data_IF_998877223761
#
_entry.id   IF_998877223761
#
_cell.length_a   1.000
_cell.length_b   1.000
_cell.length_c   1.000
_cell.angle_alpha   90.00
_cell.angle_beta   90.00
_cell.angle_gamma   90.00
#
_symmetry.space_group_name_H-M   'P 1'
#
loop_
_entity.id
_entity.type
_entity.pdbx_description
1 polymer ?
#
# COMPACT_ATOMS: atom_id res chain seq x y z
N UNK A 1 -11.30 -9.48 -80.73
CA UNK A 1 -11.61 -8.81 -79.44
C UNK A 1 -11.86 -9.52 -78.55
N UNK A 2 -10.90 -10.44 -77.64
CA UNK A 2 -10.73 -10.97 -76.23
C UNK A 2 -10.88 -9.78 -74.97
N UNK A 3 -11.84 -9.96 -74.35
CA UNK A 3 -12.29 -9.06 -72.95
C UNK A 3 -11.41 -10.10 -71.76
N UNK A 4 -10.11 -9.65 -71.48
CA UNK A 4 -9.40 -9.47 -70.11
C UNK A 4 -10.25 -9.35 -68.97
N UNK A 5 -10.45 -9.93 -68.44
CA UNK A 5 -11.27 -9.93 -66.56
C UNK A 5 -10.41 -10.23 -65.57
N UNK A 6 -10.15 -8.98 -65.15
CA UNK A 6 -8.77 -9.22 -63.98
C UNK A 6 -9.66 -8.68 -62.76
N UNK A 7 -9.45 -9.53 -61.81
CA UNK A 7 -10.31 -9.97 -60.60
C UNK A 7 -9.55 -9.34 -59.37
N UNK A 8 -10.66 -8.24 -58.78
CA UNK A 8 -10.28 -7.14 -58.02
C UNK A 8 -10.05 -8.21 -56.90
N UNK A 9 -8.91 -8.04 -56.02
CA UNK A 9 -8.91 -9.18 -54.96
C UNK A 9 -8.74 -8.03 -53.63
N UNK A 10 -9.50 -8.13 -53.00
CA UNK A 10 -10.48 -6.82 -51.94
C UNK A 10 -9.22 -7.50 -50.53
N UNK A 11 -8.03 -6.99 -50.13
CA UNK A 11 -7.53 -7.13 -48.67
C UNK A 11 -8.46 -6.59 -47.50
N UNK A 12 -9.02 -7.42 -46.81
CA UNK A 12 -9.23 -7.13 -45.81
C UNK A 12 -8.46 -6.90 -44.80
N UNK A 13 -7.68 -5.91 -44.27
CA UNK A 13 -7.20 -6.09 -43.74
C UNK A 13 -7.85 -6.16 -42.15
N UNK A 14 -7.80 -6.81 -41.38
CA UNK A 14 -8.57 -7.20 -40.29
C UNK A 14 -7.63 -6.47 -39.00
N UNK A 15 -7.77 -4.69 -38.90
CA UNK A 15 -6.93 -4.38 -38.06
C UNK A 15 -7.43 -5.17 -36.22
N UNK A 16 -6.22 -5.92 -35.83
CA UNK A 16 -6.68 -5.88 -34.48
C UNK A 16 -6.37 -4.93 -33.69
N UNK A 17 -7.43 -4.29 -33.52
CA UNK A 17 -7.17 -3.66 -32.42
C UNK A 17 -6.77 -4.10 -30.87
N UNK A 18 -5.85 -3.74 -30.67
CA UNK A 18 -4.80 -4.55 -29.64
C UNK A 18 -5.40 -3.74 -28.18
N UNK A 19 -6.98 -4.19 -27.78
CA UNK A 19 -7.47 -3.46 -26.91
C UNK A 19 -6.75 -3.01 -25.52
N UNK A 20 -5.87 -2.05 -25.23
CA UNK A 20 -4.82 -1.35 -24.18
C UNK A 20 -5.42 -2.07 -23.04
N UNK A 21 -5.11 -3.31 -22.65
CA UNK A 21 -6.27 -4.04 -21.18
C UNK A 21 -5.40 -2.76 -20.13
N UNK A 22 -6.05 -2.12 -19.36
CA UNK A 22 -6.02 -1.18 -18.00
C UNK A 22 -5.32 -2.12 -17.18
N UNK A 23 -4.10 -1.35 -16.71
CA UNK A 23 -3.22 -2.42 -15.57
C UNK A 23 -4.14 -2.61 -14.54
N UNK A 24 -4.65 -3.92 -14.55
CA UNK A 24 -5.28 -4.29 -12.93
C UNK A 24 -4.91 -3.78 -11.56
N UNK A 25 -6.15 -3.63 -10.59
CA UNK A 25 -6.03 -2.46 -9.67
C UNK A 25 -6.06 -3.67 -8.32
N UNK A 26 -5.16 -3.21 -7.28
CA UNK A 26 -5.36 -3.03 -6.17
C UNK A 26 -6.03 -2.16 -5.20
N UNK A 27 -7.24 -2.35 -4.59
CA UNK A 27 -7.98 -0.97 -3.55
C UNK A 27 -7.68 -1.49 -2.38
N UNK A 28 -6.81 -0.79 -1.47
CA UNK A 28 -6.67 -1.41 -0.17
C UNK A 28 -7.31 0.41 0.64
N UNK A 29 -8.03 -0.16 1.50
CA UNK A 29 -8.94 1.13 2.56
C UNK A 29 -8.75 0.63 3.87
N UNK A 30 -7.87 1.52 4.39
CA UNK A 30 -7.39 1.49 6.21
C UNK A 30 -8.25 2.44 7.05
N UNK A 31 -9.39 1.81 7.54
CA UNK A 31 -10.07 2.29 8.56
C UNK A 31 -9.47 2.11 10.19
N UNK A 32 -8.94 3.06 10.68
CA UNK A 32 -7.98 2.94 11.89
C UNK A 32 -8.99 3.82 12.99
N UNK A 33 -9.13 2.98 14.30
CA UNK A 33 -9.70 3.96 15.13
C UNK A 33 -8.38 4.93 15.84
N UNK A 34 -8.95 5.60 16.27
CA UNK A 34 -7.85 6.72 16.95
C UNK A 34 -8.91 7.08 18.16
N UNK A 35 -9.65 6.23 18.84
CA UNK A 35 -10.08 6.65 20.20
C UNK A 35 -9.14 6.52 21.32
N UNK A 36 -9.26 7.55 22.31
CA UNK A 36 -8.27 6.68 23.60
C UNK A 36 -7.68 5.47 24.00
N UNK A 37 -8.83 4.58 23.60
CA UNK A 37 -8.74 2.97 24.32
C UNK A 37 -7.26 2.34 22.99
N UNK A 38 -7.19 2.92 22.15
CA UNK A 38 -5.91 2.60 21.88
C UNK A 38 -4.38 3.13 21.47
N UNK A 39 -4.66 3.55 23.23
CA UNK A 39 -3.42 4.43 23.27
C UNK A 39 -2.44 3.44 23.82
N UNK A 40 -1.13 3.14 23.49
CA UNK A 40 -0.36 1.69 23.25
C UNK A 40 -0.09 1.40 22.75
N UNK A 41 -1.18 0.25 21.91
CA UNK A 41 -1.51 -0.18 20.46
C UNK A 41 -1.57 0.63 19.26
N UNK A 42 -1.83 2.08 19.13
CA UNK A 42 -1.65 2.90 17.77
C UNK A 42 -0.37 2.49 17.12
N UNK A 43 0.75 2.49 17.82
CA UNK A 43 2.00 1.86 16.89
C UNK A 43 2.20 0.89 16.25
N UNK A 44 2.09 -0.26 17.12
CA UNK A 44 1.93 -1.11 16.93
C UNK A 44 0.54 -1.27 15.89
N UNK A 45 -0.24 -1.13 15.60
CA UNK A 45 -1.07 -1.05 14.48
C UNK A 45 -1.00 -0.66 13.68
N UNK A 46 -0.33 0.72 13.51
CA UNK A 46 0.39 1.24 11.96
C UNK A 46 1.41 0.44 11.56
N UNK A 47 2.72 -0.04 12.08
CA UNK A 47 3.46 -0.66 12.01
C UNK A 47 2.53 -1.93 11.55
N UNK A 48 1.96 -2.88 11.28
CA UNK A 48 0.57 -3.74 11.00
C UNK A 48 0.32 -3.43 9.52
N UNK A 49 -0.28 -2.30 9.09
CA UNK A 49 -0.91 -2.01 8.37
C UNK A 49 0.37 -1.66 7.54
N UNK A 50 1.43 -1.09 7.79
CA UNK A 50 2.27 -0.91 7.20
C UNK A 50 3.00 -2.01 6.19
N UNK A 51 2.86 -3.42 6.51
CA UNK A 51 3.32 -4.64 6.59
C UNK A 51 1.76 -5.17 5.58
N UNK A 52 0.87 -4.78 5.48
CA UNK A 52 -0.14 -4.86 4.27
C UNK A 52 0.34 -4.10 3.60
N UNK A 53 0.65 -3.45 3.19
CA UNK A 53 0.89 -2.13 2.69
C UNK A 53 2.26 -3.31 1.67
N UNK A 54 2.84 -3.47 2.17
CA UNK A 54 4.45 -3.97 1.64
C UNK A 54 4.09 -5.31 1.06
N UNK A 55 2.95 -5.98 1.74
CA UNK A 55 2.83 -7.54 1.07
C UNK A 55 2.00 -7.35 -0.21
N UNK A 56 1.23 -6.23 -0.39
CA UNK A 56 0.23 -6.17 -1.27
C UNK A 56 1.28 -5.41 -2.24
N UNK A 57 1.67 -4.67 -2.05
CA UNK A 57 3.04 -4.37 -3.21
C UNK A 57 3.67 -5.32 -3.90
N UNK A 58 3.91 -6.50 -3.48
CA UNK A 58 4.29 -7.86 -4.39
C UNK A 58 3.75 -8.21 -4.56
N UNK A 59 2.05 -8.35 -4.93
CA UNK A 59 1.54 -9.37 -5.74
C UNK A 59 1.41 -8.62 -7.13
N UNK A 60 1.37 -9.82 -8.14
CA UNK A 60 1.48 -9.31 -9.79
C UNK A 60 0.20 -10.06 -10.48
N UNK A 61 -0.60 -9.73 -10.87
CA UNK A 61 -1.48 -10.08 -12.00
C UNK A 61 -0.52 -10.67 -13.70
N UNK A 62 -0.98 -11.75 -13.56
CA UNK A 62 -0.26 -11.98 -15.28
C UNK A 62 1.05 -11.87 -15.62
N UNK A 63 2.22 -11.72 -14.72
CA UNK A 63 3.04 -11.18 -14.49
C UNK A 63 3.30 -9.71 -14.66
N UNK A 64 2.22 -9.15 -14.26
CA UNK A 64 2.63 -7.63 -14.75
C UNK A 64 2.23 -7.42 -13.29
N UNK A 65 2.69 -5.77 -12.84
CA UNK A 65 2.60 -4.76 -11.53
C UNK A 65 1.01 -4.11 -11.62
N UNK A 66 0.16 -4.75 -10.66
CA UNK A 66 -0.86 -4.03 -10.89
C UNK A 66 -1.04 -2.99 -9.76
N UNK A 67 -1.77 -1.83 -10.37
CA UNK A 67 -1.55 -0.49 -9.64
C UNK A 67 -2.49 -0.28 -8.44
N UNK A 68 -1.45 0.10 -7.44
CA UNK A 68 -1.84 -0.11 -5.80
C UNK A 68 -2.42 1.15 -5.95
N UNK A 69 -3.29 1.24 -5.36
CA UNK A 69 -3.98 2.34 -4.99
C UNK A 69 -4.83 2.81 -3.55
N UNK A 70 -4.28 3.50 -2.68
CA UNK A 70 -4.69 3.31 -1.14
C UNK A 70 -5.84 4.32 -0.39
N UNK A 71 -6.24 4.23 0.47
CA UNK A 71 -7.41 5.22 0.68
C UNK A 71 -7.68 5.25 2.63
N UNK A 72 -7.04 5.98 3.14
CA UNK A 72 -7.72 6.35 4.59
C UNK A 72 -8.33 7.04 5.15
N UNK A 73 -9.27 6.19 6.34
CA UNK A 73 -10.04 7.08 7.08
C UNK A 73 -9.44 6.70 8.74
N UNK A 74 -10.11 7.67 9.34
CA UNK A 74 -9.42 7.85 11.16
C UNK A 74 -11.23 7.89 11.43
N UNK A 75 -11.40 7.38 12.65
CA UNK A 75 -12.78 7.30 13.37
C UNK A 75 -12.53 6.90 14.85
N UNK A 76 -13.47 7.87 15.92
CA UNK A 76 -14.04 7.44 17.38
C UNK A 76 -12.94 8.28 17.72
N UNK A 77 -12.46 9.36 16.96
CA UNK A 77 -11.79 10.86 17.48
C UNK A 77 -12.94 11.77 17.82
N UNK A 78 -12.73 11.57 19.26
CA UNK A 78 -13.64 13.02 19.86
C UNK A 78 -13.65 14.35 19.41
N UNK A 79 -12.65 14.66 18.42
CA UNK A 79 -12.41 15.83 18.04
C UNK A 79 -13.11 16.40 16.92
N UNK A 80 -13.44 15.24 16.59
CA UNK A 80 -14.26 14.64 14.85
C UNK A 80 -15.73 14.89 15.19
N UNK A 81 -16.24 15.38 14.19
CA UNK A 81 -18.14 16.20 14.68
C UNK A 81 -18.89 14.77 14.53
N UNK A 82 -19.76 14.53 15.37
CA UNK A 82 -21.25 14.03 15.35
C UNK A 82 -21.72 13.42 14.81
N UNK A 83 -21.79 14.69 13.27
CA UNK A 83 -22.78 14.84 12.18
C UNK A 83 -21.73 13.81 11.61
N UNK A 84 -20.50 13.97 11.26
CA UNK A 84 -19.73 13.11 10.48
C UNK A 84 -19.05 11.48 11.16
N UNK A 85 -20.37 10.79 11.99
CA UNK A 85 -20.18 9.98 13.19
C UNK A 85 -18.68 9.78 14.02
N UNK A 86 -17.82 10.78 14.23
CA UNK A 86 -16.90 10.31 14.18
C UNK A 86 -15.60 10.49 13.24
N UNK A 87 -16.05 9.86 11.88
CA UNK A 87 -14.83 10.10 11.10
C UNK A 87 -14.51 10.95 9.66
N UNK A 88 -13.16 10.67 9.80
CA UNK A 88 -12.77 11.48 8.61
C UNK A 88 -11.69 11.34 7.65
N UNK A 89 -11.69 11.54 6.42
CA UNK A 89 -11.19 10.59 5.73
C UNK A 89 -9.97 11.66 5.49
N UNK A 90 -8.98 10.49 5.64
CA UNK A 90 -7.20 11.38 5.66
C UNK A 90 -7.13 11.21 4.30
N UNK A 91 -7.49 10.14 3.62
CA UNK A 91 -6.66 9.98 2.17
C UNK A 91 -7.93 9.45 1.19
N UNK A 92 -8.26 10.43 0.21
CA UNK A 92 -8.63 9.51 -1.10
C UNK A 92 -7.71 8.52 -1.48
N UNK A 93 -8.13 7.60 -2.77
CA UNK A 93 -7.50 6.62 -3.15
C UNK A 93 -6.05 7.59 -3.84
N UNK A 94 -5.32 6.99 -3.37
CA UNK A 94 -3.82 7.51 -3.65
C UNK A 94 -2.86 6.29 -4.27
N UNK A 95 -1.74 6.43 -5.05
CA UNK A 95 -0.48 5.69 -5.05
C UNK A 95 0.82 6.51 -4.21
N UNK A 96 0.34 7.60 -3.74
CA UNK A 96 1.75 8.02 -3.09
C UNK A 96 1.90 7.44 -1.94
N UNK A 97 2.78 6.25 -1.76
CA UNK A 97 3.16 5.55 -0.59
C UNK A 97 3.66 6.93 0.58
N UNK A 98 4.09 7.63 0.25
CA UNK A 98 4.79 8.46 1.38
C UNK A 98 3.55 9.28 2.11
N UNK A 99 2.74 9.68 1.09
CA UNK A 99 1.57 10.70 1.84
C UNK A 99 0.86 10.07 2.47
N UNK A 100 0.43 8.81 2.19
CA UNK A 100 0.12 7.43 3.02
C UNK A 100 1.09 6.66 4.59
N UNK A 101 1.94 7.01 4.27
CA UNK A 101 3.06 7.08 5.33
C UNK A 101 3.07 8.27 6.25
N UNK A 102 2.81 9.48 5.86
CA UNK A 102 2.88 10.45 6.34
C UNK A 102 1.58 10.59 7.29
N UNK A 103 -0.05 10.29 7.01
CA UNK A 103 -1.02 10.36 7.30
C UNK A 103 -1.43 9.39 8.28
N UNK A 104 -0.45 7.77 7.98
CA UNK A 104 -0.65 6.76 9.18
C UNK A 104 0.24 6.94 10.56
N UNK A 105 1.46 7.33 9.99
CA UNK A 105 2.01 7.88 11.41
C UNK A 105 2.10 8.64 11.81
N UNK A 106 1.24 10.10 10.97
CA UNK A 106 0.71 11.21 12.22
C UNK A 106 -0.59 11.37 12.79
N UNK A 107 -1.20 9.94 12.87
CA UNK A 107 -2.49 9.61 13.74
C UNK A 107 -2.00 10.08 15.32
N UNK A 108 -2.94 10.50 15.90
CA UNK A 108 -2.87 10.83 17.39
C UNK A 108 -4.63 10.33 17.60
N UNK A 109 -4.52 9.68 19.07
CA UNK A 109 -5.46 9.51 19.75
C UNK A 109 -6.33 10.51 20.54
N UNK A 110 -7.28 10.21 20.77
CA UNK A 110 -8.38 11.16 21.42
C UNK A 110 -9.51 10.66 21.86
N UNK A 111 -10.33 10.61 22.60
CA UNK A 111 -11.50 9.79 23.34
C UNK A 111 -12.63 10.23 22.38
N UNK A 112 -13.45 9.27 21.90
CA UNK A 112 -14.20 9.35 20.87
C UNK A 112 -15.31 8.12 21.22
N UNK A 113 -16.62 7.82 19.81
CA UNK A 113 -17.41 6.41 20.03
C UNK A 113 -17.15 5.90 18.32
N UNK A 114 -16.81 4.63 18.52
CA UNK A 114 -16.53 4.06 17.33
C UNK A 114 -16.92 3.33 16.67
N UNK A 115 -17.80 3.91 15.81
CA UNK A 115 -18.77 3.22 14.92
C UNK A 115 -18.10 2.51 13.67
N UNK A 116 -17.39 1.27 13.68
CA UNK A 116 -17.20 0.46 12.97
C UNK A 116 -18.00 0.35 11.66
N UNK A 117 -19.74 0.20 11.72
CA UNK A 117 -20.60 -0.32 10.78
C UNK A 117 -20.69 1.51 9.66
N UNK A 118 -20.90 2.46 10.25
CA UNK A 118 -20.65 3.77 9.46
C UNK A 118 -19.01 3.93 9.20
N UNK A 119 -18.28 4.19 9.34
CA UNK A 119 -17.28 4.45 8.55
C UNK A 119 -16.88 3.26 7.61
N UNK A 120 -17.31 1.81 7.59
CA UNK A 120 -17.25 0.76 6.64
C UNK A 120 -18.36 1.80 5.73
N UNK A 121 -19.49 1.93 5.71
CA UNK A 121 -20.61 2.34 5.14
C UNK A 121 -19.73 3.45 4.05
N UNK A 122 -19.69 4.68 5.24
CA UNK A 122 -19.05 5.71 4.36
C UNK A 122 -18.01 5.41 3.75
N UNK A 123 -16.84 4.74 3.79
CA UNK A 123 -15.64 4.61 2.76
C UNK A 123 -16.75 3.78 1.59
N UNK A 124 -17.05 2.70 1.65
CA UNK A 124 -18.21 1.71 0.54
C UNK A 124 -18.83 2.82 -0.58
N UNK A 125 -19.36 4.11 0.23
CA UNK A 125 -19.95 5.09 -0.65
C UNK A 125 -19.32 6.27 -0.87
N UNK A 126 -18.41 6.67 -0.31
CA UNK A 126 -17.48 7.74 -1.08
C UNK A 126 -16.60 7.67 -1.71
N UNK A 127 -15.82 6.50 -1.81
CA UNK A 127 -14.41 6.37 -2.46
C UNK A 127 -15.00 5.76 -4.11
N UNK A 128 -13.88 6.40 -4.83
CA UNK A 128 -14.41 5.71 -6.10
C UNK A 128 -13.79 4.25 -6.44
N UNK A 129 -14.35 3.13 -5.97
CA UNK A 129 -13.75 2.17 -6.26
C UNK A 129 -14.23 1.31 -7.62
N UNK A 130 -13.17 0.83 -7.45
CA UNK A 130 -13.28 0.06 -9.54
C UNK A 130 -14.44 -0.94 -9.82
N UNK A 131 -15.10 -0.42 -10.95
CA UNK A 131 -16.24 -1.44 -10.71
C UNK A 131 -15.51 -3.03 -11.87
N UNK A 132 -14.45 -3.27 -11.98
CA UNK A 132 -13.62 -3.79 -12.47
C UNK A 132 -14.04 -5.58 -11.57
N UNK A 133 -14.51 -6.64 -11.47
CA UNK A 133 -14.65 -7.47 -10.71
C UNK A 133 -13.31 -8.22 -10.55
N UNK A 134 -12.79 -7.94 -11.34
CA UNK A 134 -11.20 -8.73 -11.61
C UNK A 134 -9.82 -7.82 -10.65
N UNK A 135 -10.24 -6.67 -10.20
CA UNK A 135 -9.38 -5.66 -9.32
C UNK A 135 -9.82 -6.49 -7.50
N UNK A 136 -8.48 -6.76 -7.14
CA UNK A 136 -8.89 -6.91 -6.06
C UNK A 136 -9.22 -5.59 -4.67
N UNK A 137 -9.91 -5.53 -3.87
CA UNK A 137 -10.38 -4.85 -3.41
C UNK A 137 -10.80 -5.11 -1.79
N UNK A 138 -10.09 -4.53 -0.71
CA UNK A 138 -9.75 -4.72 0.47
C UNK A 138 -10.00 -3.52 1.51
N UNK A 139 -10.97 -3.93 2.64
CA UNK A 139 -10.96 -3.47 4.16
C UNK A 139 -10.11 -3.70 4.86
N UNK A 140 -9.14 -2.80 5.71
CA UNK A 140 -9.08 -3.13 7.28
C UNK A 140 -9.25 -2.55 8.00
N UNK A 141 -10.02 -2.70 8.92
CA UNK A 141 -10.60 -1.79 9.64
C UNK A 141 -9.59 -2.34 11.26
N UNK A 142 -9.28 -1.10 12.24
CA UNK A 142 -8.28 -1.30 13.12
C UNK A 142 -9.10 -0.74 14.40
N UNK A 143 -9.57 -1.23 15.40
CA UNK A 143 -10.12 -1.06 16.66
C UNK A 143 -10.46 -2.05 17.84
N UNK A 144 -10.97 -1.66 18.77
CA UNK A 144 -11.47 -2.52 19.86
C UNK A 144 -12.29 -2.58 21.00
N UNK A 145 -12.97 -1.54 20.27
CA UNK A 145 -14.50 -1.19 20.93
C UNK A 145 -15.96 -2.27 20.22
N UNK A 146 -16.81 -2.48 20.90
CA UNK A 146 -17.75 -3.53 19.97
C UNK A 146 -17.96 -3.02 18.80
N UNK A 147 -18.03 -3.90 17.78
CA UNK A 147 -18.26 -3.78 16.02
C UNK A 147 -20.01 -3.64 15.71
N UNK A 148 -20.66 -3.69 16.79
CA UNK A 148 -22.00 -3.30 17.19
C UNK A 148 -22.52 -1.66 17.30
N UNK A 149 -21.46 -1.15 17.73
CA UNK A 149 -21.48 0.09 18.23
C UNK A 149 -22.16 1.15 17.35
N UNK A 150 -22.93 2.39 17.24
CA UNK A 150 -23.46 3.57 16.63
C UNK A 150 -24.79 2.96 15.51
N UNK A 151 -24.91 4.04 14.79
CA UNK A 151 -26.69 4.19 14.13
C UNK A 151 -26.42 3.00 13.46
N UNK A 152 -25.25 2.80 12.93
CA UNK A 152 -25.37 2.09 11.62
C UNK A 152 -25.24 0.51 11.57
N UNK A 153 -25.85 -0.21 11.16
CA UNK A 153 -25.71 -2.01 11.54
C UNK A 153 -24.45 -2.29 10.46
N UNK A 154 -23.06 -3.49 11.16
CA UNK A 154 -22.19 -3.49 10.56
C UNK A 154 -22.71 -4.56 9.60
N UNK A 155 -23.95 -5.28 9.81
CA UNK A 155 -24.86 -6.05 8.60
C UNK A 155 -25.32 -5.69 7.52
N UNK A 156 -25.86 -4.33 7.53
CA UNK A 156 -26.09 -3.71 6.36
C UNK A 156 -24.60 -3.05 5.61
N UNK A 157 -23.32 -2.75 5.93
CA UNK A 157 -21.91 -2.53 5.63
C UNK A 157 -22.05 -3.79 5.06
N UNK A 158 -21.96 -4.68 5.75
CA UNK A 158 -21.47 -5.83 4.93
C UNK A 158 -22.25 -6.47 3.83
N UNK A 159 -23.21 -6.13 3.81
CA UNK A 159 -24.15 -6.33 2.47
C UNK A 159 -24.05 -5.56 1.15
N UNK A 160 -23.30 -4.26 1.78
CA UNK A 160 -22.95 -3.44 0.89
C UNK A 160 -21.41 -3.56 0.10
N UNK A 161 -20.48 -3.91 1.11
CA UNK A 161 -19.22 -4.55 0.64
C UNK A 161 -19.26 -5.97 -0.82
N UNK A 162 -19.83 -6.87 0.18
CA UNK A 162 -20.23 -7.72 -0.86
C UNK A 162 -21.26 -7.36 -2.30
N UNK A 163 -21.68 -6.65 -2.46
CA UNK A 163 -21.84 -6.04 -3.68
C UNK A 163 -21.45 -5.33 -4.55
N UNK A 164 -20.33 -4.51 -3.76
CA UNK A 164 -19.18 -4.04 -4.84
C UNK A 164 -18.10 -4.88 -5.11
N UNK A 165 -18.17 -6.18 -4.34
CA UNK A 165 -17.22 -7.25 -4.37
C UNK A 165 -15.92 -6.85 -3.01
N UNK A 166 -16.16 -6.68 -2.53
CA UNK A 166 -14.79 -5.80 -1.34
C UNK A 166 -15.09 -6.90 -0.07
N UNK A 167 -13.97 -7.48 0.17
CA UNK A 167 -13.15 -7.79 1.58
C UNK A 167 -13.12 -7.33 2.53
N UNK A 168 -14.05 -6.98 3.66
CA UNK A 168 -13.47 -6.25 4.66
C UNK A 168 -13.15 -7.23 6.41
N UNK A 169 -11.62 -7.19 6.27
CA UNK A 169 -10.88 -7.68 7.24
C UNK A 169 -10.82 -6.79 8.69
N UNK A 170 -11.26 -7.37 9.44
CA UNK A 170 -11.05 -6.69 10.93
C UNK A 170 -9.84 -7.13 11.52
N UNK A 171 -9.39 -6.15 12.14
CA UNK A 171 -8.31 -6.04 13.15
C UNK A 171 -8.57 -5.88 14.48
N UNK A 172 -8.57 -6.80 15.57
CA UNK A 172 -9.32 -6.29 16.84
C UNK A 172 -7.90 -5.84 17.78
N UNK A 173 -7.92 -5.12 18.41
CA UNK A 173 -6.47 -4.61 19.19
C UNK A 173 -6.74 -4.97 20.59
N UNK A 174 -6.79 -6.37 20.81
CA UNK A 174 -7.00 -6.56 22.28
C UNK A 174 -6.76 -8.18 22.29
N UNK A 175 -7.55 -8.53 23.54
CA UNK A 175 -7.54 -10.43 23.45
C UNK A 175 -8.34 -10.71 22.16
N UNK A 176 -7.82 -12.15 21.64
CA UNK A 176 -8.66 -12.88 20.60
C UNK A 176 -10.02 -13.03 21.03
N UNK A 177 -10.34 -13.47 22.20
CA UNK A 177 -11.72 -13.92 22.41
C UNK A 177 -12.87 -13.09 22.73
N UNK A 178 -12.51 -11.72 22.94
CA UNK A 178 -12.75 -10.51 23.70
C UNK A 178 -12.94 -9.88 22.16
N UNK A 179 -12.99 -9.74 21.01
CA UNK A 179 -12.92 -9.56 20.07
C UNK A 179 -13.63 -10.16 18.96
N UNK A 180 -13.89 -11.47 19.20
CA UNK A 180 -14.83 -12.63 18.86
C UNK A 180 -15.97 -12.47 19.55
N UNK A 181 -16.37 -12.31 20.98
CA UNK A 181 -17.92 -11.50 21.73
C UNK A 181 -18.27 -10.57 21.03
N UNK A 182 -17.33 -9.44 20.66
CA UNK A 182 -17.21 -7.56 20.34
C UNK A 182 -17.98 -8.32 19.09
N UNK A 183 -18.11 -9.11 18.56
CA UNK A 183 -18.69 -9.38 17.10
C UNK A 183 -18.03 -8.74 15.30
N UNK A 184 -16.22 -8.67 15.89
CA UNK A 184 -14.91 -8.57 15.21
C UNK A 184 -14.93 -9.80 14.25
N UNK A 185 -15.16 -10.71 14.80
CA UNK A 185 -15.28 -11.93 13.32
C UNK A 185 -16.30 -12.40 12.62
N UNK A 186 -17.43 -11.82 13.19
CA UNK A 186 -18.61 -12.14 12.14
C UNK A 186 -18.73 -10.65 11.35
N UNK A 187 -17.76 -9.23 11.61
CA UNK A 187 -17.96 -8.46 10.49
C UNK A 187 -16.65 -8.42 9.72
N UNK A 188 -15.61 -9.48 9.95
CA UNK A 188 -15.42 -9.79 8.92
C UNK A 188 -15.93 -10.96 7.95
N UNK A 189 -16.01 -12.13 8.15
CA UNK A 189 -16.84 -13.48 7.88
C UNK A 189 -18.11 -12.83 7.29
N UNK A 190 -18.91 -12.16 7.31
CA UNK A 190 -20.13 -11.63 7.07
C UNK A 190 -19.94 -10.87 5.73
N UNK A 191 -18.61 -10.16 4.93
CA UNK A 191 -18.28 -10.17 4.04
C UNK A 191 -17.24 -10.28 3.41
N UNK A 192 -16.95 -12.08 4.05
CA UNK A 192 -15.94 -12.63 3.04
C UNK A 192 -14.14 -12.57 3.55
N UNK A 193 -14.21 -11.75 4.35
CA UNK A 193 -12.76 -11.03 4.99
C UNK A 193 -12.19 -12.43 6.23
N UNK A 194 -11.19 -11.31 6.73
CA UNK A 194 -10.57 -12.49 7.72
C UNK A 194 -10.47 -11.35 9.01
N UNK A 195 -10.60 -12.14 10.09
CA UNK A 195 -10.72 -11.73 11.26
C UNK A 195 -8.97 -12.00 11.94
N UNK A 196 -8.22 -10.80 12.30
CA UNK A 196 -6.98 -10.27 12.99
C UNK A 196 -7.31 -10.30 14.61
N UNK A 197 -6.52 -10.55 15.12
CA UNK A 197 -5.74 -9.78 16.35
C UNK A 197 -4.57 -8.95 16.92
N UNK A 198 -4.20 -7.82 17.36
CA UNK A 198 -2.82 -7.36 18.17
C UNK A 198 -3.17 -7.11 19.14
N UNK A 199 -2.53 -8.37 20.22
CA UNK A 199 -2.86 -8.60 21.62
C UNK A 199 -1.73 -7.34 22.34
N UNK A 200 -2.51 -6.75 23.18
CA UNK A 200 -1.27 -5.23 23.90
C UNK A 200 -0.53 -6.20 24.55
N UNK A 201 -0.62 -7.40 25.30
CA UNK A 201 0.41 -7.97 26.27
C UNK A 201 1.54 -8.94 25.41
N UNK A 202 1.42 -8.66 24.06
CA UNK A 202 2.35 -9.15 23.57
C UNK A 202 3.29 -8.62 22.71
N UNK A 203 4.66 -8.34 22.98
CA UNK A 203 5.56 -7.26 22.69
C UNK A 203 5.80 -7.63 21.21
N UNK A 204 5.65 -6.71 20.29
CA UNK A 204 5.93 -7.13 19.01
C UNK A 204 7.10 -7.65 18.96
N UNK A 205 7.68 -8.72 18.86
CA UNK A 205 8.99 -8.56 18.63
C UNK A 205 9.31 -8.58 17.20
N UNK A 206 9.67 -7.98 16.47
CA UNK A 206 10.40 -7.36 15.41
C UNK A 206 11.63 -8.23 14.92
N UNK A 207 11.59 -8.94 14.77
CA UNK A 207 12.78 -9.91 14.00
C UNK A 207 13.76 -9.04 13.36
N UNK A 208 15.17 -8.61 14.21
CA UNK A 208 16.23 -8.07 13.55
C UNK A 208 17.17 -8.80 13.07
N UNK A 209 17.14 -8.47 11.46
CA UNK A 209 17.92 -9.51 11.05
C UNK A 209 19.47 -8.68 10.47
N UNK A 210 20.66 -9.74 10.02
CA UNK A 210 21.71 -9.41 9.59
C UNK A 210 21.92 -8.22 8.26
N UNK A 211 20.71 -8.32 7.68
CA UNK A 211 20.57 -7.84 6.95
C UNK A 211 19.97 -6.63 6.99
N UNK A 212 19.39 -6.12 7.48
CA UNK A 212 18.42 -4.54 7.90
C UNK A 212 19.16 -3.51 7.98
N UNK A 213 21.08 -3.73 8.43
CA UNK A 213 21.75 -2.17 8.45
C UNK A 213 22.20 -2.19 6.80
N UNK A 214 22.42 -3.39 6.12
CA UNK A 214 22.95 -3.16 4.56
C UNK A 214 21.66 -3.06 4.06
N UNK A 215 20.42 -3.05 4.45
CA UNK A 215 19.11 -2.84 3.55
C UNK A 215 18.94 -1.20 3.57
N UNK A 216 19.39 -0.77 4.82
CA UNK A 216 19.25 0.84 5.20
C UNK A 216 20.01 1.48 4.83
N UNK A 217 21.44 1.35 4.44
CA UNK A 217 22.75 1.76 3.74
C UNK A 217 22.01 1.92 2.35
N UNK A 218 21.70 0.66 1.65
CA UNK A 218 21.30 0.77 0.26
C UNK A 218 20.08 2.08 0.23
N UNK A 219 19.57 1.85 1.13
CA UNK A 219 18.04 2.94 1.03
C UNK A 219 18.64 4.26 0.72
N UNK A 220 19.61 4.47 1.94
CA UNK A 220 20.49 5.89 1.59
C UNK A 220 21.15 6.34 -0.02
N UNK A 221 21.48 5.47 -0.63
CA UNK A 221 21.90 5.45 -1.61
C UNK A 221 20.68 5.75 -3.15
N UNK A 222 19.85 4.89 -2.51
CA UNK A 222 18.70 4.63 -3.79
C UNK A 222 18.24 6.32 -3.32
N UNK A 223 17.80 6.91 -2.69
CA UNK A 223 17.56 8.21 -2.29
C UNK A 223 18.09 9.16 -3.26
N UNK A 224 19.67 9.44 -3.18
CA UNK A 224 20.70 9.73 -3.89
C UNK A 224 20.39 9.91 -5.80
N UNK A 225 19.61 8.86 -5.91
CA UNK A 225 18.68 8.43 -7.55
C UNK A 225 17.60 9.39 -8.10
N UNK A 226 16.93 9.89 -6.88
CA UNK A 226 15.44 10.63 -7.04
C UNK A 226 16.60 12.25 -7.47
N UNK A 227 15.69 12.69 -8.67
CA UNK A 227 16.05 14.00 -9.34
C UNK A 227 15.07 14.68 -9.23
N UNK A 228 14.46 15.39 -8.11
CA UNK A 228 13.28 16.64 -8.09
C UNK A 228 13.36 17.61 -9.00
N UNK A 229 11.76 17.61 -9.58
CA UNK A 229 11.44 18.45 -10.69
C UNK A 229 10.02 19.08 -10.46
N UNK A 230 9.82 20.10 -11.02
CA UNK A 230 8.82 21.35 -11.03
C UNK A 230 8.29 21.57 -9.29
N UNK A 231 7.31 21.97 -9.26
CA UNK A 231 7.22 23.36 -8.39
C UNK A 231 6.75 22.40 -6.94
N UNK A 232 6.57 21.28 -7.10
CA UNK A 232 7.01 20.73 -5.73
C UNK A 232 7.80 19.83 -5.06
N UNK A 233 9.03 19.04 -6.53
CA UNK A 233 9.74 18.32 -6.48
C UNK A 233 10.62 18.72 -5.27
N UNK A 234 11.21 19.41 -4.68
CA UNK A 234 12.00 19.72 -3.47
C UNK A 234 10.92 19.28 -2.35
N UNK A 235 9.62 20.17 -2.21
CA UNK A 235 9.03 19.46 -0.89
C UNK A 235 8.73 18.29 -0.99
N UNK A 236 8.33 16.96 -1.77
CA UNK A 236 8.54 16.16 -1.58
C UNK A 236 9.15 15.14 -1.87
N UNK A 237 10.52 15.84 -1.92
CA UNK A 237 11.95 14.69 -1.76
C UNK A 237 12.10 15.19 -0.51
N UNK A 238 11.78 16.29 0.43
CA UNK A 238 12.06 16.38 1.83
C UNK A 238 11.03 15.50 2.06
N UNK A 239 9.71 15.63 1.97
CA UNK A 239 8.57 14.10 2.49
C UNK A 239 9.21 12.75 2.46
N UNK A 240 9.51 12.58 1.35
CA UNK A 240 9.98 11.47 1.35
C UNK A 240 10.93 10.78 2.53
N UNK A 241 12.35 11.63 2.35
CA UNK A 241 13.26 11.63 3.15
C UNK A 241 12.51 11.97 5.06
N UNK A 242 11.88 12.67 5.40
CA UNK A 242 11.39 12.48 6.54
C UNK A 242 10.38 11.56 6.84
N UNK A 243 9.93 10.81 6.13
CA UNK A 243 9.43 9.48 6.17
C UNK A 243 10.21 8.05 6.27
N UNK A 244 11.61 8.34 5.64
CA UNK A 244 12.52 7.33 5.92
C UNK A 244 13.00 7.71 7.60
N UNK A 245 13.28 8.99 7.71
CA UNK A 245 13.64 9.14 9.27
C UNK A 245 12.85 8.76 9.90
N UNK A 246 11.51 9.25 9.93
CA UNK A 246 10.38 8.51 10.96
C UNK A 246 10.12 6.93 11.18
N UNK A 247 10.05 6.15 9.65
CA UNK A 247 10.39 4.67 9.94
C UNK A 247 11.51 4.15 10.59
N UNK A 248 12.71 4.68 10.87
CA UNK A 248 13.83 4.54 11.21
C UNK A 248 14.26 4.90 12.93
N UNK A 249 12.61 5.67 13.19
CA UNK A 249 12.56 6.10 14.66
C UNK A 249 11.63 5.26 15.04
N UNK A 250 11.38 4.21 14.21
CA UNK A 250 10.12 3.42 14.68
C UNK A 250 11.37 1.61 14.54
N UNK A 251 12.55 1.89 14.01
CA UNK A 251 12.98 0.83 14.73
C UNK A 251 13.94 0.32 13.41
N UNK A 252 15.23 -0.34 13.05
CA UNK A 252 15.78 -0.62 11.92
C UNK A 252 15.12 -1.60 10.90
N UNK A 253 14.03 -2.59 11.70
CA UNK A 253 14.02 -3.33 10.45
C UNK A 253 12.12 -3.18 10.27
N UNK A 254 11.85 -1.56 10.78
CA UNK A 254 11.25 -1.12 9.91
C UNK A 254 11.41 -0.43 9.21
N UNK A 255 12.44 0.09 9.07
CA UNK A 255 13.19 1.29 7.86
C UNK A 255 13.70 0.48 7.03
N UNK A 256 13.57 -0.87 7.55
CA UNK A 256 14.25 -2.00 6.32
C UNK A 256 12.74 -2.49 5.36
N UNK A 257 12.03 -2.57 5.95
CA UNK A 257 10.38 -2.75 5.18
C UNK A 257 9.77 -1.81 4.32
N UNK A 258 10.18 -0.23 4.76
CA UNK A 258 10.14 0.68 4.15
C UNK A 258 10.88 0.77 3.11
N UNK A 259 12.26 0.54 3.24
CA UNK A 259 13.42 0.34 1.59
C UNK A 259 12.86 -0.69 0.61
N UNK A 260 12.43 -1.73 1.41
CA UNK A 260 12.14 -3.24 0.73
C UNK A 260 10.75 -2.79 -0.18
N UNK A 261 9.77 -1.83 0.15
CA UNK A 261 8.47 -1.12 -0.59
C UNK A 261 9.10 0.37 -1.32
N UNK A 262 9.80 0.44 -1.15
CA UNK A 262 10.65 1.85 -2.29
C UNK A 262 11.18 1.43 -3.13
N UNK A 263 11.96 -0.13 -2.96
CA UNK A 263 12.80 -0.88 -4.12
C UNK A 263 11.69 -1.29 -5.24
N UNK A 264 10.42 -1.61 -4.93
CA UNK A 264 9.26 -1.87 -5.80
C UNK A 264 8.83 -1.12 -6.60
N UNK A 265 8.10 -1.43 -8.44
CA UNK A 265 7.97 -0.72 -9.06
C UNK A 265 6.40 0.33 -8.52
N UNK A 266 5.89 -0.30 -7.40
CA UNK A 266 4.69 0.31 -7.10
C UNK A 266 5.37 1.28 -6.15
N UNK A 267 6.49 2.06 -6.15
CA UNK A 267 7.10 3.09 -5.55
C UNK A 267 7.25 3.64 -7.00
N UNK A 268 6.47 4.54 -7.46
CA UNK A 268 6.33 5.56 -8.17
C UNK A 268 6.31 6.97 -7.82
N UNK A 269 7.27 7.96 -8.20
CA UNK A 269 6.85 9.13 -7.86
C UNK A 269 7.25 10.29 -9.18
N UNK A 270 6.82 9.79 -10.18
CA UNK A 270 6.30 10.23 -11.61
C UNK A 270 5.75 11.91 -11.49
N UNK A 271 5.24 11.94 -10.72
CA UNK A 271 4.95 13.39 -10.62
C UNK A 271 6.13 14.56 -9.88
N UNK A 272 6.94 14.03 -9.17
CA UNK A 272 7.96 15.36 -9.03
C UNK A 272 9.30 14.25 -9.09
N UNK A 273 9.87 13.70 -9.44
CA UNK A 273 11.34 12.51 -9.89
C UNK A 273 11.02 12.08 -11.43
N UNK A 274 12.49 13.13 -11.95
CA UNK A 274 12.30 13.26 -13.17
C UNK A 274 12.74 11.25 -13.92
N UNK A 275 12.98 10.65 -12.97
CA UNK A 275 13.32 9.19 -13.54
C UNK A 275 12.62 8.68 -13.59
N UNK A 276 11.58 8.44 -12.49
CA UNK A 276 10.21 7.81 -12.66
C UNK A 276 9.20 8.51 -13.98
N UNK A 277 9.20 10.05 -13.96
CA UNK A 277 8.36 10.31 -15.13
C UNK A 277 8.79 10.49 -16.51
N UNK A 278 10.69 10.17 -16.72
CA UNK A 278 11.33 9.75 -18.04
C UNK A 278 10.44 8.54 -18.76
N UNK A 279 10.20 7.20 -17.51
CA UNK A 279 9.74 6.18 -17.35
C UNK A 279 8.78 5.88 -17.86
N UNK A 280 7.74 7.11 -17.68
CA UNK A 280 5.79 7.46 -17.85
C UNK A 280 6.18 7.95 -19.35
N UNK A 281 6.42 9.19 -19.60
CA UNK A 281 7.05 9.96 -20.86
C UNK A 281 8.29 10.49 -21.29
N UNK A 282 9.30 9.83 -21.81
CA UNK A 282 10.04 10.33 -22.28
C UNK A 282 10.51 11.41 -22.90
N UNK A 283 9.70 12.09 -23.36
CA UNK A 283 9.37 13.51 -24.07
C UNK A 283 9.34 14.54 -23.22
N UNK A 284 8.91 14.16 -21.76
CA UNK A 284 8.67 15.02 -20.94
C UNK A 284 10.45 16.09 -20.87
N UNK A 285 11.35 15.31 -20.69
CA UNK A 285 12.64 16.35 -20.39
C UNK A 285 13.02 17.65 -21.12
N UNK A 286 12.42 17.42 -22.87
CA UNK A 286 12.90 18.31 -23.32
C UNK A 286 11.66 19.67 -23.31
N UNK A 287 10.70 19.18 -22.78
CA UNK A 287 9.58 20.08 -22.60
C UNK A 287 9.80 20.71 -20.99
N UNK A 288 10.30 20.77 -19.99
CA UNK A 288 10.92 21.41 -18.95
C UNK A 288 11.15 22.32 -19.01
N UNK A 289 11.02 23.52 -18.27
CA UNK A 289 11.64 24.61 -18.05
C UNK A 289 12.81 24.71 -17.38
N UNK A 290 13.92 25.54 -17.27
CA UNK A 290 15.28 25.23 -16.52
C UNK A 290 14.61 26.06 -15.15
N UNK A 291 13.03 26.63 -14.77
CA UNK A 291 13.21 27.03 -13.68
C UNK A 291 12.29 26.15 -12.79
N UNK A 292 11.76 24.87 -13.63
CA UNK A 292 11.40 23.44 -13.46
C UNK A 292 12.89 22.46 -12.97
N UNK A 293 13.18 22.51 -12.96
CA UNK A 293 14.76 21.71 -13.51
C UNK A 293 15.50 21.78 -12.07
N UNK A 294 16.40 21.48 -11.60
CA UNK A 294 17.52 21.09 -10.26
C UNK A 294 18.56 21.70 -10.46
N UNK A 295 19.51 22.32 -9.81
CA UNK A 295 20.31 23.55 -10.26
C UNK A 295 21.25 22.32 -11.44
N UNK A 296 21.66 21.24 -10.88
CA UNK A 296 22.60 20.48 -11.96
C UNK A 296 21.87 19.96 -12.98
N UNK A 297 20.86 20.06 -13.65
CA UNK A 297 20.71 20.05 -15.02
C UNK A 297 20.06 20.90 -15.91
N UNK A 298 19.90 22.58 -15.33
CA UNK A 298 20.15 23.66 -15.34
C UNK A 298 20.92 24.22 -16.65
N UNK A 299 20.65 24.69 -18.00
CA UNK A 299 21.44 25.06 -18.68
C UNK A 299 21.79 23.96 -19.91
N UNK A 300 22.03 22.80 -19.82
CA UNK A 300 21.98 21.74 -20.13
C UNK A 300 21.33 21.25 -21.43
N UNK A 301 22.06 20.49 -22.38
CA UNK A 301 21.36 20.46 -23.86
C UNK A 301 19.99 18.79 -23.23
N UNK A 302 19.62 19.26 -24.11
CA UNK A 302 17.91 17.83 -23.94
C UNK A 302 19.03 16.00 -23.48
N UNK A 303 19.83 16.45 -24.74
CA UNK A 303 20.60 15.14 -25.15
C UNK A 303 21.65 14.69 -23.30
N UNK A 304 22.24 16.08 -22.74
CA UNK A 304 22.55 15.69 -21.65
C UNK A 304 22.13 15.80 -20.25
N UNK A 305 20.85 15.95 -20.02
CA UNK A 305 19.64 15.77 -19.29
C UNK A 305 19.69 14.36 -19.84
N UNK A 306 18.99 13.84 -20.66
CA UNK A 306 18.74 12.42 -20.94
C UNK A 306 19.57 11.68 -20.36
N UNK A 307 20.77 11.83 -20.94
CA UNK A 307 21.99 11.20 -20.42
C UNK A 307 22.30 10.56 -19.00
N UNK A 308 21.82 12.01 -18.28
CA UNK A 308 21.91 11.97 -16.76
C UNK A 308 20.84 11.49 -16.21
N UNK A 309 19.67 11.34 -16.83
CA UNK A 309 18.41 10.77 -16.04
C UNK A 309 18.79 9.12 -16.27
N UNK A 310 19.34 8.84 -17.73
CA UNK A 310 19.28 7.46 -17.74
C UNK A 310 20.72 6.95 -16.92
N UNK A 311 21.51 7.49 -16.60
CA UNK A 311 22.48 7.41 -15.51
C UNK A 311 21.88 6.64 -14.14
N UNK A 312 21.17 7.90 -13.75
CA UNK A 312 20.49 7.63 -12.35
C UNK A 312 19.34 6.57 -12.46
N UNK A 313 18.71 6.44 -13.89
CA UNK A 313 17.89 5.08 -13.55
C UNK A 313 18.81 3.92 -13.90
N UNK A 314 19.99 3.80 -14.03
CA UNK A 314 20.21 2.16 -14.39
C UNK A 314 21.14 2.00 -12.78
N UNK A 315 21.60 3.16 -12.35
CA UNK A 315 21.80 3.13 -10.86
C UNK A 315 20.57 2.73 -9.84
N UNK A 316 19.91 3.26 -9.80
CA UNK A 316 18.53 3.15 -9.41
C UNK A 316 18.35 1.34 -9.87
N UNK A 317 17.92 1.26 -10.80
CA UNK A 317 17.76 -0.27 -10.67
C UNK A 317 18.63 -1.41 -10.59
N UNK A 318 20.00 -0.68 -9.87
CA UNK A 318 21.37 -1.72 -9.30
C UNK A 318 20.82 -1.91 -8.03
N UNK A 319 20.70 -0.40 -7.52
CA UNK A 319 20.54 -0.77 -5.99
C UNK A 319 19.13 -1.09 -5.47
N UNK A 320 18.13 -1.11 -6.55
CA UNK A 320 16.74 -2.09 -5.84
C UNK A 320 16.48 -3.18 -6.29
N UNK A 321 17.94 -3.67 -7.38
CA UNK A 321 17.98 -5.43 -7.54
C UNK A 321 18.49 -6.14 -6.20
N UNK A 322 19.62 -5.19 -5.72
CA UNK A 322 20.34 -5.79 -4.64
C UNK A 322 19.57 -5.58 -3.35
N UNK A 323 18.55 -4.29 -3.03
CA UNK A 323 17.90 -4.26 -1.81
C UNK A 323 16.56 -5.56 -2.11
N UNK A 324 16.20 -5.73 -3.08
CA UNK A 324 14.94 -6.63 -3.23
C UNK A 324 16.01 -8.70 -3.00
N UNK A 325 17.40 -8.66 -3.76
CA UNK A 325 18.03 -10.15 -3.24
C UNK A 325 18.16 -10.07 -1.77
N UNK A 326 18.81 -9.05 -0.67
CA UNK A 326 18.50 -9.05 0.68
C UNK A 326 17.48 -9.01 1.11
N UNK A 327 16.38 -8.27 0.63
CA UNK A 327 14.98 -8.83 1.15
C UNK A 327 14.22 -10.50 1.26
N UNK A 328 15.28 -11.08 0.09
CA UNK A 328 14.26 -12.20 -0.12
C UNK A 328 15.67 -12.87 1.13
N UNK A 329 16.81 -12.93 1.12
CA UNK A 329 17.61 -13.55 3.04
C UNK A 329 16.85 -13.00 4.13
N UNK A 330 16.41 -11.82 4.22
CA UNK A 330 16.19 -11.40 5.24
C UNK A 330 14.63 -11.97 5.35
N UNK A 331 13.49 -12.31 4.59
CA UNK A 331 12.79 -12.94 4.92
C UNK A 331 12.92 -14.61 5.24
N UNK A 332 13.46 -15.20 4.72
CA UNK A 332 14.31 -16.44 4.71
C UNK A 332 15.04 -16.66 6.39
N UNK A 333 15.52 -15.88 6.48
CA UNK A 333 15.93 -15.74 7.96
C UNK A 333 14.97 -15.46 8.77
N UNK A 334 14.27 -14.69 8.97
CA UNK A 334 12.82 -14.64 9.33
C UNK A 334 11.98 -15.69 9.89
N UNK A 335 11.99 -16.42 8.51
CA UNK A 335 11.25 -18.00 8.81
C UNK A 335 12.11 -18.92 9.72
N UNK A 336 12.98 -18.69 9.39
CA UNK A 336 14.29 -19.84 9.79
C UNK A 336 13.78 -19.32 11.74
N UNK A 337 14.36 -18.28 11.86
CA UNK A 337 14.36 -17.98 13.82
C UNK A 337 12.65 -18.10 14.20
N UNK A 338 11.33 -18.22 13.89
CA UNK A 338 10.09 -18.59 13.58
C UNK A 338 10.20 -19.87 13.90
N UNK A 339 10.30 -20.74 12.71
CA UNK A 339 10.74 -22.20 13.03
C UNK A 339 11.04 -22.98 14.34
N UNK A 340 11.97 -22.11 14.54
CA UNK A 340 13.91 -22.78 15.33
C UNK A 340 12.75 -22.25 16.76
N UNK A 341 12.18 -20.88 16.84
CA UNK A 341 11.13 -20.63 18.25
C UNK A 341 10.14 -21.57 18.30
N UNK A 342 9.11 -22.05 17.09
CA UNK A 342 8.21 -22.58 17.91
C UNK A 342 8.32 -24.34 17.78
N UNK A 343 9.21 -24.69 17.72
CA UNK A 343 10.16 -26.16 18.27
C UNK A 343 10.21 -25.71 20.21
N UNK A 344 10.45 -24.87 20.65
CA UNK A 344 10.34 -24.47 22.16
C UNK A 344 9.35 -24.25 22.97
N UNK A 345 8.31 -23.63 22.40
CA UNK A 345 7.00 -23.00 23.02
C UNK A 345 5.92 -23.82 22.34
N UNK A 346 4.99 -24.32 22.66
CA UNK A 346 3.96 -24.62 21.98
C UNK A 346 2.50 -24.15 21.92
N UNK A 347 2.49 -22.53 21.97
CA UNK A 347 1.96 -21.34 22.04
C UNK A 347 2.71 -20.30 20.94
N UNK A 348 3.14 -21.01 19.91
CA UNK A 348 3.72 -19.65 19.22
C UNK A 348 2.82 -19.64 17.90
N UNK A 349 1.75 -18.93 18.56
CA UNK A 349 0.45 -18.38 17.72
C UNK A 349 0.81 -17.48 16.61
N UNK A 350 0.15 -18.29 15.41
CA UNK A 350 0.46 -17.42 13.80
C UNK A 350 1.03 -16.33 14.33
N UNK A 351 1.79 -15.78 14.00
CA UNK A 351 2.16 -14.42 13.83
C UNK A 351 1.19 -13.67 12.81
N UNK A 352 0.93 -12.30 13.37
CA UNK A 352 -0.05 -11.42 12.40
C UNK A 352 0.17 -11.32 11.10
N UNK A 353 1.65 -11.24 10.88
CA UNK A 353 2.31 -11.03 9.33
C UNK A 353 1.98 -12.32 8.63
N UNK A 354 2.16 -13.43 9.26
CA UNK A 354 2.01 -14.73 8.23
C UNK A 354 0.09 -14.98 8.41
N UNK A 355 -0.53 -14.64 9.00
CA UNK A 355 -1.41 -14.53 8.89
C UNK A 355 -2.27 -13.61 7.91
N UNK A 356 -2.41 -12.27 7.95
CA UNK A 356 -2.06 -11.33 6.93
C UNK A 356 -1.41 -11.79 5.58
N UNK A 357 -0.37 -11.71 5.57
CA UNK A 357 0.13 -12.62 4.22
C UNK A 357 -1.05 -13.71 3.70
N UNK A 358 -1.17 -14.60 4.26
CA UNK A 358 -1.90 -15.68 3.48
C UNK A 358 -3.16 -15.40 3.30
N UNK A 359 -4.36 -14.74 3.94
CA UNK A 359 -5.09 -13.84 4.08
C UNK A 359 -5.17 -13.10 2.31
N UNK A 360 -4.20 -12.23 2.50
CA UNK A 360 -4.11 -11.72 1.19
C UNK A 360 -4.00 -12.08 -0.04
N UNK A 361 -2.91 -13.26 -0.21
CA UNK A 361 -2.17 -14.29 -1.03
C UNK A 361 -3.73 -14.79 -1.70
N UNK A 362 -4.81 -15.21 -0.53
CA UNK A 362 -5.99 -16.13 -0.75
C UNK A 362 -6.98 -15.29 -1.55
N UNK A 363 -7.20 -13.99 -0.97
CA UNK A 363 -8.05 -13.17 -1.82
C UNK A 363 -7.66 -12.85 -2.79
N UNK A 364 -6.21 -12.28 -3.15
CA UNK A 364 -5.61 -12.45 -4.19
C UNK A 364 -5.55 -13.44 -5.32
N UNK A 365 -5.23 -14.41 -5.55
CA UNK A 365 -5.86 -15.79 -6.20
C UNK A 365 -7.02 -15.79 -6.25
N UNK A 366 -7.87 -15.34 -5.65
CA UNK A 366 -9.53 -15.13 -5.84
C UNK A 366 -9.53 -14.56 -6.94
N UNK A 367 -8.78 -13.59 -7.34
CA UNK A 367 -9.21 -12.54 -8.20
C UNK A 367 -8.01 -12.63 -9.21
N UNK A 368 -7.50 -13.76 -9.42
CA UNK A 368 -6.59 -14.15 -10.44
C UNK A 368 -4.97 -12.94 -10.35
N UNK A 369 -4.59 -12.74 -9.19
CA UNK A 369 -3.14 -12.52 -8.88
C UNK A 369 -2.43 -13.60 -8.39
N UNK A 370 -1.22 -13.45 -8.29
CA UNK A 370 -0.03 -14.19 -7.70
C UNK A 370 0.96 -13.54 -6.68
#
# INVERSE_FOLDING_TARGET
MKKVFIPLVLLLSAGMSQAQTSARKIQLVILFDTSNSMDGLINQAKSRIWAIVNEASGLQYEGQMPTLEIAMYDYGNAGLSVESNFIRQQLPFTSDLDLVSEKLFGLRTNGGSEYCGAVIQTSLQQLKWSNDPKDLKMIYIAGNEPFTQGPVSYKNACELAKSKNVFVNTIYCGAIDQGIRENWKDGASCSRGDYFNINSNEQIVTIQTPYDEQINQLNIQLNQTYISYGRLGKENSLKQKREDDNALLQGVAVSSERALVKSKSVYSNGSWDMVDAAKMDSTMVGKLKDEELPEELKGKSTEEKEAYIKQKSEERAKIQSEIGQLGKQRDAFIQQVKTTQTGQTPNAKDDFGTAVSKSLKEKAVLNGFN
#
